data_IF_744012775117
#
_entry.id   IF_744012775117
#
_cell.length_a   1.000
_cell.length_b   1.000
_cell.length_c   1.000
_cell.angle_alpha   90.00
_cell.angle_beta   90.00
_cell.angle_gamma   90.00
#
_symmetry.space_group_name_H-M   'P 1'
#
loop_
_entity.id
_entity.type
_entity.pdbx_description
1 polymer ?
#
# COMPACT_ATOMS: atom_id res chain seq x y z
N UNK A 1 16.34 -16.98 16.08
CA UNK A 1 16.79 -16.52 13.97
C UNK A 1 16.29 -17.62 13.58
N UNK A 2 17.36 -19.39 13.00
CA UNK A 2 16.71 -20.38 12.56
C UNK A 2 15.32 -20.75 12.26
N UNK A 3 14.28 -20.43 13.63
CA UNK A 3 13.05 -20.64 13.74
C UNK A 3 12.53 -19.79 12.79
N UNK A 4 12.87 -19.01 13.03
CA UNK A 4 12.09 -17.83 12.34
C UNK A 4 12.03 -17.62 10.54
N UNK A 5 13.64 -18.19 10.54
CA UNK A 5 13.76 -18.26 8.98
C UNK A 5 12.68 -19.30 8.46
N UNK A 6 13.03 -20.86 8.97
CA UNK A 6 11.89 -21.67 8.90
C UNK A 6 10.98 -21.19 8.84
N UNK A 7 10.29 -20.51 9.54
CA UNK A 7 8.63 -20.26 9.82
C UNK A 7 8.17 -19.26 8.71
N UNK A 8 9.39 -18.52 8.33
CA UNK A 8 9.28 -17.54 7.24
C UNK A 8 9.50 -18.14 5.72
N UNK A 9 9.86 -19.99 5.65
CA UNK A 9 9.94 -20.24 4.31
C UNK A 9 11.29 -20.91 4.09
N UNK A 10 12.33 -20.40 4.61
CA UNK A 10 13.44 -20.52 4.05
C UNK A 10 14.03 -21.98 4.52
N UNK A 11 14.66 -22.39 3.94
CA UNK A 11 15.31 -24.18 3.60
C UNK A 11 16.07 -23.78 3.81
N UNK A 12 16.96 -24.68 4.97
CA UNK A 12 18.50 -24.97 5.18
C UNK A 12 19.31 -25.83 3.81
N UNK A 13 20.57 -24.90 3.02
CA UNK A 13 21.11 -25.06 1.93
C UNK A 13 22.44 -26.20 2.46
N UNK A 14 22.44 -26.64 3.53
CA UNK A 14 24.02 -26.85 4.07
C UNK A 14 25.14 -25.63 4.52
N UNK A 15 26.00 -26.06 5.00
CA UNK A 15 27.04 -25.08 5.40
C UNK A 15 26.15 -23.95 6.45
N UNK A 16 25.40 -23.87 7.80
CA UNK A 16 24.68 -22.86 8.26
C UNK A 16 24.03 -21.95 7.59
N UNK A 17 23.60 -22.31 5.62
CA UNK A 17 22.83 -21.12 5.22
C UNK A 17 21.63 -21.57 4.99
N UNK A 18 21.01 -20.51 5.21
CA UNK A 18 19.30 -20.93 4.94
C UNK A 18 18.85 -19.97 3.12
N UNK A 19 18.18 -20.47 2.61
CA UNK A 19 18.17 -19.85 1.42
C UNK A 19 15.89 -19.99 1.19
N UNK A 20 15.29 -19.04 0.97
CA UNK A 20 14.38 -18.92 0.23
C UNK A 20 14.28 -18.57 -1.19
N UNK A 21 13.39 -19.21 -2.45
CA UNK A 21 13.22 -18.78 -3.30
C UNK A 21 11.73 -18.10 -3.89
N UNK A 22 11.42 -16.82 -4.29
CA UNK A 22 10.12 -16.26 -4.60
C UNK A 22 10.23 -16.77 -6.42
N UNK A 23 8.90 -17.44 -6.42
CA UNK A 23 8.71 -17.70 -7.76
C UNK A 23 8.48 -16.95 -8.87
N UNK A 24 7.31 -16.22 -8.04
CA UNK A 24 7.02 -14.92 -8.91
C UNK A 24 8.00 -13.72 -9.15
N UNK A 25 8.64 -13.46 -8.63
CA UNK A 25 10.00 -12.49 -8.53
C UNK A 25 11.38 -13.12 -9.05
N UNK A 26 11.75 -14.30 -9.49
CA UNK A 26 12.31 -15.31 -10.11
C UNK A 26 13.90 -15.01 -9.66
N UNK A 27 13.34 -14.93 -8.01
CA UNK A 27 15.00 -14.70 -7.27
C UNK A 27 15.12 -15.51 -5.79
N UNK A 28 15.91 -15.20 -5.55
CA UNK A 28 16.77 -15.65 -4.02
C UNK A 28 17.04 -14.87 -3.02
N UNK A 29 16.96 -15.28 -1.89
CA UNK A 29 17.13 -14.67 -0.71
C UNK A 29 17.85 -15.75 0.31
N UNK A 30 19.87 -15.52 0.79
CA UNK A 30 20.21 -16.11 1.37
C UNK A 30 20.40 -15.57 2.79
N UNK A 31 20.58 -16.26 4.12
CA UNK A 31 21.09 -16.14 4.97
C UNK A 31 22.22 -16.62 5.25
N UNK A 32 23.66 -16.30 5.28
CA UNK A 32 24.21 -17.14 5.87
C UNK A 32 25.08 -16.73 7.00
N UNK A 33 24.57 -17.57 8.13
CA UNK A 33 25.16 -17.60 9.38
C UNK A 33 26.81 -17.72 9.86
N UNK A 34 27.55 -18.31 8.83
CA UNK A 34 29.06 -18.18 9.11
C UNK A 34 29.64 -16.74 8.79
N UNK A 35 28.85 -15.95 7.95
CA UNK A 35 29.36 -14.49 7.57
C UNK A 35 28.53 -13.58 8.34
N UNK A 36 27.67 -13.74 9.01
CA UNK A 36 26.86 -13.23 9.82
C UNK A 36 25.89 -12.02 8.35
N UNK A 37 25.82 -12.59 7.46
CA UNK A 37 25.23 -11.66 6.21
C UNK A 37 23.81 -12.18 5.87
N UNK A 38 23.09 -11.25 5.09
CA UNK A 38 21.91 -11.46 4.69
C UNK A 38 22.05 -10.55 3.04
N UNK A 39 21.81 -11.94 2.26
CA UNK A 39 22.42 -11.46 1.14
C UNK A 39 20.58 -10.93 -0.20
N UNK A 40 20.76 -10.40 -0.25
CA UNK A 40 19.77 -10.17 -1.08
C UNK A 40 19.52 -9.70 -2.73
N UNK A 41 18.82 -10.43 -3.77
CA UNK A 41 18.76 -10.20 -4.92
C UNK A 41 19.44 -9.15 -5.50
N UNK A 42 20.66 -8.53 -5.35
CA UNK A 42 21.20 -7.64 -6.29
C UNK A 42 21.39 -7.79 -7.72
N UNK A 43 21.46 -8.76 -7.99
CA UNK A 43 22.25 -9.12 -9.41
C UNK A 43 20.69 -9.43 -10.25
N UNK A 44 19.17 -8.87 -9.08
CA UNK A 44 17.96 -9.05 -10.12
C UNK A 44 17.54 -7.19 -9.96
N UNK A 45 18.55 -6.22 -9.77
CA UNK A 45 18.11 -4.99 -9.25
C UNK A 45 17.70 -4.46 -8.21
N UNK A 46 17.79 -5.73 -7.23
CA UNK A 46 17.27 -5.05 -5.41
C UNK A 46 18.20 -4.57 -5.09
N UNK A 47 17.73 -3.44 -4.47
CA UNK A 47 19.15 -1.77 -4.58
C UNK A 47 19.33 -1.93 -2.67
N UNK A 48 20.72 -1.64 -2.14
CA UNK A 48 21.21 -1.72 -0.73
C UNK A 48 21.92 -0.80 -0.69
N UNK A 49 21.61 0.80 -0.40
CA UNK A 49 22.23 1.82 0.00
C UNK A 49 23.45 1.71 1.18
N UNK A 50 23.18 0.50 2.05
CA UNK A 50 23.92 1.10 3.25
C UNK A 50 24.29 -0.28 3.57
N UNK A 51 25.05 -1.12 3.93
CA UNK A 51 25.20 -2.66 4.29
C UNK A 51 24.69 -2.84 5.51
N UNK A 52 24.64 -1.90 5.92
CA UNK A 52 24.26 -2.17 7.74
C UNK A 52 23.13 -3.03 7.90
N UNK A 53 22.16 -3.12 7.06
CA UNK A 53 20.82 -4.03 7.28
C UNK A 53 20.87 -5.59 6.37
N UNK A 54 22.69 -5.36 5.94
CA UNK A 54 22.79 -6.54 5.56
C UNK A 54 23.47 -7.77 6.35
N UNK A 55 23.46 -7.16 8.03
CA UNK A 55 24.28 -8.32 8.94
C UNK A 55 23.63 -8.66 10.09
N UNK A 56 23.88 -9.24 11.31
CA UNK A 56 23.49 -9.10 11.95
C UNK A 56 23.17 -8.19 13.32
N UNK A 57 24.27 -7.17 12.89
CA UNK A 57 24.36 -6.58 13.68
C UNK A 57 23.53 -6.13 15.35
N UNK A 58 22.18 -5.53 14.12
CA UNK A 58 20.82 -5.04 14.75
C UNK A 58 19.82 -5.65 14.70
N UNK A 59 18.82 -6.02 15.67
CA UNK A 59 17.41 -6.70 15.42
C UNK A 59 16.66 -6.54 14.70
N UNK A 60 16.42 -5.08 14.44
CA UNK A 60 15.66 -4.58 13.24
C UNK A 60 16.40 -4.90 12.17
N UNK A 61 16.91 -5.46 11.47
CA UNK A 61 17.27 -5.97 10.66
C UNK A 61 16.82 -7.58 9.68
N UNK A 62 16.81 -8.22 11.07
CA UNK A 62 15.52 -9.51 11.22
C UNK A 62 14.30 -8.39 10.64
N UNK A 63 13.26 -7.27 10.68
CA UNK A 63 12.57 -7.33 10.58
C UNK A 63 12.30 -6.74 9.39
N UNK A 64 13.27 -5.93 8.64
CA UNK A 64 13.99 -5.58 7.72
C UNK A 64 13.62 -7.26 6.53
N UNK A 65 14.51 -7.99 6.77
CA UNK A 65 14.48 -9.51 5.93
C UNK A 65 12.77 -9.68 5.61
N UNK A 66 12.18 -9.95 7.09
CA UNK A 66 10.98 -10.28 7.24
C UNK A 66 9.68 -9.62 5.93
N UNK A 67 10.04 -8.34 6.31
CA UNK A 67 9.06 -7.39 5.44
C UNK A 67 9.41 -7.28 4.23
N UNK A 68 10.85 -7.61 3.77
CA UNK A 68 11.26 -7.61 2.61
C UNK A 68 10.67 -8.93 1.94
N UNK A 69 10.85 -10.49 2.84
CA UNK A 69 10.51 -11.73 2.56
C UNK A 69 8.46 -11.97 1.89
N UNK A 70 7.91 -11.00 2.77
CA UNK A 70 6.60 -10.75 2.87
C UNK A 70 6.19 -10.18 1.14
N UNK A 71 6.89 -9.35 1.05
CA UNK A 71 6.68 -8.07 -0.20
C UNK A 71 6.97 -8.94 -1.54
N UNK A 72 8.44 -9.72 -1.61
CA UNK A 72 8.55 -10.59 -2.81
C UNK A 72 7.71 -11.82 -2.88
N UNK A 73 7.61 -12.26 -1.52
CA UNK A 73 6.25 -13.10 -1.77
C UNK A 73 5.16 -13.11 -2.46
N UNK A 74 5.09 -11.86 -2.17
CA UNK A 74 3.48 -11.16 -2.90
C UNK A 74 3.69 -10.81 -4.48
N UNK A 75 5.01 -10.83 -4.59
CA UNK A 75 5.37 -10.65 -6.07
C UNK A 75 5.67 -9.00 -6.54
N UNK A 76 5.97 -8.58 -5.64
CA UNK A 76 6.85 -6.91 -5.93
C UNK A 76 8.10 -7.91 -6.01
N UNK A 77 8.51 -7.10 -7.28
CA UNK A 77 9.89 -7.11 -8.07
C UNK A 77 11.13 -6.58 -7.75
N UNK A 78 12.13 -7.21 -7.52
CA UNK A 78 13.86 -6.95 -6.89
C UNK A 78 13.79 -5.62 -6.77
N UNK A 79 13.97 -5.50 -8.65
CA UNK A 79 14.41 -4.03 -9.28
C UNK A 79 13.32 -2.60 -8.80
N UNK A 80 12.32 -2.87 -8.16
CA UNK A 80 11.19 -2.14 -7.70
C UNK A 80 11.65 -1.85 -5.61
N UNK A 81 12.39 -2.76 -5.47
CA UNK A 81 12.84 -2.73 -3.58
C UNK A 81 14.49 -2.02 -3.40
N UNK A 82 14.09 -1.01 -2.58
CA UNK A 82 15.65 -0.56 -2.37
C UNK A 82 15.46 -0.13 -0.50
N UNK A 83 16.74 -0.55 0.20
CA UNK A 83 16.49 -0.59 1.20
C UNK A 83 17.73 0.79 1.56
N UNK A 84 17.37 1.44 2.45
CA UNK A 84 18.17 2.56 3.36
C UNK A 84 18.64 3.78 2.15
N UNK A 85 17.63 3.84 1.83
CA UNK A 85 17.43 5.11 0.90
C UNK A 85 17.72 6.30 1.69
N UNK A 86 18.51 7.17 1.27
CA UNK A 86 19.04 8.04 2.13
C UNK A 86 18.37 9.43 0.99
N UNK A 87 17.76 10.92 1.26
CA UNK A 87 18.09 11.61 0.50
C UNK A 87 18.84 12.98 1.03
N UNK A 88 19.16 13.86 0.18
CA UNK A 88 20.34 14.70 0.47
C UNK A 88 19.39 16.24 0.57
N UNK A 89 19.38 16.50 1.69
CA UNK A 89 18.79 17.88 2.07
C UNK A 89 20.03 18.76 1.54
N UNK A 90 20.14 19.52 1.36
CA UNK A 90 20.80 20.80 0.31
C UNK A 90 21.69 21.47 1.25
N UNK A 91 23.36 21.97 1.17
CA UNK A 91 24.41 21.67 1.92
C UNK A 91 23.97 21.78 3.21
N UNK A 92 24.49 20.79 3.79
CA UNK A 92 24.71 20.10 4.93
C UNK A 92 24.06 19.51 6.17
N UNK A 93 22.72 18.65 5.95
CA UNK A 93 21.73 18.30 6.67
C UNK A 93 21.89 16.94 5.71
N UNK A 94 22.17 15.98 6.73
CA UNK A 94 21.88 14.50 6.44
C UNK A 94 20.36 14.02 6.44
N UNK A 95 19.34 13.98 5.42
CA UNK A 95 18.25 13.61 4.88
C UNK A 95 18.03 12.48 5.93
N UNK A 96 16.59 12.35 5.97
CA UNK A 96 16.21 10.97 6.45
C UNK A 96 16.60 9.90 5.31
N UNK A 97 16.41 8.56 6.48
CA UNK A 97 17.16 7.18 5.91
C UNK A 97 15.92 6.23 5.93
N UNK A 98 15.18 6.35 5.00
CA UNK A 98 13.97 4.56 4.95
C UNK A 98 14.67 3.51 4.86
N UNK A 99 14.21 2.84 5.81
CA UNK A 99 14.90 1.16 5.82
C UNK A 99 14.12 0.43 4.82
N UNK A 100 13.25 0.55 3.74
CA UNK A 100 12.22 -0.23 2.97
C UNK A 100 12.02 1.07 1.96
N UNK A 101 12.20 0.87 0.37
CA UNK A 101 11.43 2.07 -0.28
C UNK A 101 10.78 1.02 -1.79
N UNK A 102 9.47 0.91 -2.05
CA UNK A 102 8.96 0.29 -3.09
C UNK A 102 8.73 1.46 -4.08
N UNK A 103 9.47 1.09 -5.39
CA UNK A 103 8.85 1.71 -6.68
C UNK A 103 7.28 0.90 -7.11
N UNK A 104 6.71 1.96 -7.78
CA UNK A 104 6.34 0.71 -9.33
C UNK A 104 6.49 0.91 -10.28
N UNK A 105 6.27 -0.06 -10.95
CA UNK A 105 6.56 -0.68 -12.33
C UNK A 105 7.22 0.82 -13.56
N UNK A 106 6.85 2.32 -13.17
CA UNK A 106 7.13 2.95 -13.97
C UNK A 106 8.20 3.79 -12.96
N UNK A 107 8.70 3.42 -12.01
CA UNK A 107 9.60 4.38 -11.10
C UNK A 107 9.43 5.34 -9.59
N UNK A 108 7.67 5.33 -9.81
CA UNK A 108 7.51 6.44 -8.63
C UNK A 108 7.41 5.69 -7.66
N UNK A 109 7.71 6.57 -6.69
CA UNK A 109 7.41 6.22 -4.64
C UNK A 109 6.12 5.29 -4.58
N UNK A 110 5.58 4.29 -4.47
CA UNK A 110 4.48 3.05 -4.03
C UNK A 110 4.13 4.00 -2.66
N UNK A 111 5.23 2.86 -1.91
CA UNK A 111 4.87 3.29 -0.47
C UNK A 111 6.64 3.09 0.02
N UNK A 112 7.14 4.11 1.35
CA UNK A 112 7.96 3.87 2.37
C UNK A 112 7.77 2.84 3.56
N UNK A 113 8.47 2.11 4.04
CA UNK A 113 8.40 1.43 5.34
C UNK A 113 9.60 1.93 6.22
N UNK A 114 9.06 2.20 7.63
CA UNK A 114 9.89 2.50 8.86
C UNK A 114 9.04 0.84 9.66
N UNK A 115 10.90 -0.05 9.42
CA UNK A 115 10.71 -0.89 10.47
C UNK A 115 11.04 -0.75 11.67
N UNK A 116 10.19 -1.28 12.63
CA UNK A 116 10.58 -1.32 13.96
C UNK A 116 10.85 -3.08 14.93
N UNK A 117 11.66 -2.96 15.97
CA UNK A 117 11.53 -4.22 17.14
C UNK A 117 9.84 -4.46 17.20
N UNK A 118 9.28 -5.17 17.20
CA UNK A 118 7.96 -5.41 18.39
C UNK A 118 8.16 -5.17 19.21
N UNK A 119 6.96 -4.23 19.74
CA UNK A 119 6.63 -3.69 21.28
C UNK A 119 7.02 -2.26 21.47
N UNK A 120 8.05 -2.46 21.99
CA UNK A 120 8.70 -1.26 22.86
C UNK A 120 8.63 0.17 21.58
N UNK A 121 9.58 -0.22 20.92
CA UNK A 121 10.32 0.67 19.95
C UNK A 121 8.98 0.80 18.83
N UNK A 122 8.35 -0.38 18.31
CA UNK A 122 7.11 -0.11 17.54
C UNK A 122 6.02 1.48 18.44
N UNK A 123 5.54 1.18 19.54
CA UNK A 123 4.63 1.93 19.93
C UNK A 123 5.32 3.33 20.80
N UNK A 124 6.88 3.57 20.43
CA UNK A 124 7.75 4.63 20.96
C UNK A 124 7.23 5.68 19.45
N UNK A 125 7.45 4.72 18.16
CA UNK A 125 7.97 5.70 16.44
C UNK A 125 6.43 5.52 16.69
N UNK A 126 4.97 5.18 16.83
CA UNK A 126 3.75 5.37 16.82
C UNK A 126 3.58 6.53 17.47
N UNK A 127 3.98 6.86 18.84
CA UNK A 127 3.98 7.90 19.61
C UNK A 127 4.13 9.11 18.73
N UNK A 128 5.52 8.80 18.14
CA UNK A 128 6.09 10.14 17.03
C UNK A 128 5.42 10.49 16.55
N UNK A 129 4.95 9.45 15.71
CA UNK A 129 4.03 9.80 14.31
C UNK A 129 2.80 10.46 14.67
N UNK A 130 2.22 9.98 15.98
CA UNK A 130 0.86 10.50 16.59
C UNK A 130 1.13 11.98 17.00
N UNK A 131 2.18 12.44 17.55
CA UNK A 131 2.87 13.97 17.99
C UNK A 131 2.93 14.69 17.34
N UNK A 132 3.70 14.41 15.90
CA UNK A 132 4.55 15.24 15.13
C UNK A 132 4.66 14.37 14.05
N UNK A 133 4.38 13.34 13.06
CA UNK A 133 4.58 13.16 12.03
C UNK A 133 5.72 12.16 11.99
N UNK A 134 6.79 11.85 13.33
CA UNK A 134 7.78 10.89 13.57
C UNK A 134 8.52 11.36 11.88
N UNK A 135 9.20 9.82 11.52
CA UNK A 135 10.08 9.52 10.71
C UNK A 135 9.59 9.28 9.11
N UNK A 136 7.71 8.87 9.54
CA UNK A 136 7.70 8.55 8.22
C UNK A 136 6.71 9.98 7.61
N UNK A 137 6.52 10.81 8.19
CA UNK A 137 6.05 12.26 7.50
C UNK A 137 7.44 13.02 6.97
N UNK A 138 8.63 13.01 7.27
CA UNK A 138 9.34 13.61 7.33
C UNK A 138 9.97 12.88 5.93
N UNK A 139 9.75 11.59 5.59
CA UNK A 139 10.15 10.69 4.61
C UNK A 139 9.34 11.54 3.43
N UNK A 140 8.04 11.44 3.53
CA UNK A 140 7.06 11.76 2.37
C UNK A 140 7.16 13.28 1.84
N UNK A 141 8.39 14.44 3.16
CA UNK A 141 8.69 15.35 2.47
C UNK A 141 9.52 15.22 1.69
N UNK A 142 10.39 14.29 1.60
CA UNK A 142 11.81 14.03 0.68
C UNK A 142 11.26 13.51 -0.60
N UNK A 143 10.35 12.31 -0.67
CA UNK A 143 9.26 12.36 -1.68
C UNK A 143 7.77 12.33 -1.83
N UNK A 144 7.77 13.16 -2.53
CA UNK A 144 5.97 14.01 -2.57
C UNK A 144 5.15 12.93 -3.78
N UNK A 145 6.03 11.56 -4.39
CA UNK A 145 5.54 11.06 -5.54
C UNK A 145 4.71 9.88 -4.24
N UNK A 146 5.12 9.63 -3.09
CA UNK A 146 4.69 8.47 -2.24
C UNK A 146 3.41 8.42 -2.25
N UNK A 147 2.77 7.13 -2.30
CA UNK A 147 1.32 7.00 -1.99
C UNK A 147 0.77 6.54 -0.54
N UNK A 148 2.30 5.98 -0.39
CA UNK A 148 1.70 5.15 1.24
C UNK A 148 3.11 5.06 2.58
N UNK A 149 2.97 5.66 3.40
CA UNK A 149 3.89 5.61 4.52
C UNK A 149 3.60 4.47 5.60
N UNK A 150 4.04 3.58 6.00
CA UNK A 150 4.21 1.97 6.67
C UNK A 150 4.94 1.97 7.74
N UNK A 151 4.40 1.93 8.91
CA UNK A 151 5.12 1.31 9.72
C UNK A 151 4.79 -0.08 10.08
N UNK A 152 6.10 -0.86 10.11
CA UNK A 152 6.38 -2.02 10.14
C UNK A 152 7.00 -2.71 11.31
N UNK A 153 6.11 -3.77 11.96
CA UNK A 153 7.16 -4.67 12.63
C UNK A 153 6.70 -5.99 12.94
N UNK A 154 7.78 -6.83 13.03
CA UNK A 154 7.40 -8.42 13.66
C UNK A 154 8.20 -9.05 14.52
N UNK A 155 7.77 -10.36 15.01
CA UNK A 155 8.01 -11.03 15.98
C UNK A 155 7.88 -12.41 15.47
N UNK A 156 8.83 -13.66 16.64
CA UNK A 156 8.27 -14.53 16.31
C UNK A 156 7.85 -14.88 17.78
N UNK A 157 6.20 -15.06 18.07
CA UNK A 157 5.45 -16.09 19.09
C UNK A 157 6.19 -17.04 19.56
N UNK A 158 5.53 -17.47 20.95
CA UNK A 158 6.27 -18.58 21.40
C UNK A 158 5.74 -20.24 20.73
N UNK A 159 4.83 -19.79 20.02
CA UNK A 159 4.86 -21.22 18.72
C UNK A 159 5.05 -20.76 17.90
N UNK A 160 6.84 -20.46 17.56
CA UNK A 160 7.41 -20.31 16.50
C UNK A 160 6.61 -19.68 15.24
N UNK A 161 5.64 -19.11 15.46
CA UNK A 161 4.79 -18.45 14.23
C UNK A 161 5.39 -16.88 14.15
N UNK A 162 5.57 -16.43 12.86
CA UNK A 162 5.38 -15.16 13.26
C UNK A 162 4.78 -13.77 12.97
N UNK A 163 4.67 -13.02 14.06
CA UNK A 163 2.96 -12.42 14.01
C UNK A 163 4.09 -10.94 13.59
N UNK A 164 3.19 -9.98 12.57
CA UNK A 164 3.63 -8.90 12.35
C UNK A 164 2.39 -7.77 13.00
N UNK A 165 2.84 -6.70 12.84
CA UNK A 165 1.29 -5.11 12.83
C UNK A 165 2.36 -4.74 12.43
N UNK A 166 0.96 -3.88 11.65
CA UNK A 166 1.78 -3.06 10.64
C UNK A 166 0.58 -1.73 10.18
N UNK A 167 0.72 -0.17 10.15
CA UNK A 167 -0.30 0.79 10.10
C UNK A 167 0.16 1.57 9.28
N UNK A 168 -0.51 1.84 8.41
CA UNK A 168 -0.80 2.66 7.18
C UNK A 168 -1.08 4.24 7.11
N UNK A 169 -0.19 4.93 6.46
CA UNK A 169 -0.66 6.47 6.31
C UNK A 169 -1.07 6.64 4.50
N UNK A 170 -2.11 7.26 4.35
CA UNK A 170 -2.87 7.65 2.69
C UNK A 170 -2.04 9.19 3.06
N UNK A 171 -0.93 9.31 1.49
CA UNK A 171 -0.46 10.37 0.94
C UNK A 171 -1.69 11.13 0.14
N UNK A 172 -2.62 10.83 0.05
CA UNK A 172 -3.13 11.09 -1.32
C UNK A 172 -4.41 12.01 -0.97
N UNK A 173 -4.72 13.08 -1.24
CA UNK A 173 -6.11 13.57 -0.87
C UNK A 173 -7.10 12.83 -1.10
N UNK A 174 -8.04 12.73 -0.36
CA UNK A 174 -9.17 11.84 -0.94
C UNK A 174 -10.39 12.69 -1.46
N UNK A 175 -11.01 12.03 -2.51
CA UNK A 175 -11.98 12.66 -3.39
C UNK A 175 -12.69 13.22 -2.81
N UNK A 176 -13.98 12.67 -1.85
CA UNK A 176 -14.45 13.46 -1.15
C UNK A 176 -14.37 15.13 0.37
N UNK A 177 -12.77 14.50 0.04
CA UNK A 177 -12.35 16.16 0.95
C UNK A 177 -11.98 16.77 -0.47
N UNK A 178 -11.14 16.61 -1.43
CA UNK A 178 -11.50 17.76 -2.53
C UNK A 178 -12.82 18.40 -2.87
N UNK A 179 -13.50 17.87 -2.81
CA UNK A 179 -15.10 18.43 -3.10
C UNK A 179 -15.51 18.92 -2.14
N UNK A 180 -15.17 18.84 -1.00
CA UNK A 180 -15.44 19.47 0.52
C UNK A 180 -14.63 20.77 0.05
N UNK A 181 -13.29 20.45 0.03
CA UNK A 181 -12.23 21.51 -0.23
C UNK A 181 -12.74 22.84 -1.35
N UNK A 182 -13.39 22.42 -2.28
CA UNK A 182 -13.93 22.98 -3.30
C UNK A 182 -15.11 24.26 -2.52
N UNK A 183 -16.03 23.79 -1.86
CA UNK A 183 -17.24 24.40 -1.36
C UNK A 183 -16.74 25.38 0.26
N UNK A 184 -15.56 24.71 0.98
CA UNK A 184 -15.05 25.35 2.15
C UNK A 184 -13.38 25.07 1.35
N UNK A 185 -12.95 26.71 1.62
CA UNK A 185 -11.50 27.03 1.26
C UNK A 185 -10.71 26.80 2.62
N UNK A 186 -11.10 26.42 3.90
CA UNK A 186 -10.51 26.14 5.27
C UNK A 186 -9.77 25.15 5.26
N UNK A 187 -10.34 23.90 4.60
CA UNK A 187 -9.99 22.44 4.39
C UNK A 187 -8.48 22.32 3.77
N UNK A 188 -7.67 21.79 5.21
CA UNK A 188 -6.34 21.68 4.37
C UNK A 188 -6.20 20.32 3.54
N UNK A 189 -5.18 20.71 2.49
CA UNK A 189 -4.79 19.49 1.47
C UNK A 189 -3.39 19.20 1.37
N UNK A 190 -3.18 17.78 1.56
CA UNK A 190 -1.65 17.70 0.98
C UNK A 190 -1.40 18.53 0.33
N UNK A 191 -1.81 18.53 -1.17
CA UNK A 191 -1.36 19.05 -2.13
C UNK A 191 -0.85 20.41 -1.81
N UNK A 192 -1.18 21.00 -1.23
CA UNK A 192 -0.96 22.67 -0.39
C UNK A 192 0.10 22.76 0.69
N UNK A 193 0.31 21.44 1.42
CA UNK A 193 1.31 21.36 2.08
C UNK A 193 2.42 20.85 1.94
N UNK A 194 3.23 21.56 2.15
CA UNK A 194 5.30 22.12 1.61
C UNK A 194 6.19 21.51 2.72
N UNK A 195 5.88 21.82 3.70
CA UNK A 195 6.75 21.43 4.93
C UNK A 195 6.10 19.97 5.71
N UNK A 196 7.35 19.55 6.58
CA UNK A 196 6.74 18.25 7.90
C UNK A 196 5.64 19.03 8.31
N UNK A 197 5.78 19.92 9.01
CA UNK A 197 4.95 20.59 10.35
C UNK A 197 3.35 21.00 9.19
N UNK A 198 2.93 21.07 7.92
CA UNK A 198 1.88 21.44 7.37
C UNK A 198 1.41 19.91 6.58
N UNK A 199 2.57 18.97 6.50
CA UNK A 199 1.31 18.10 6.10
C UNK A 199 1.28 16.94 7.06
N UNK A 200 1.63 17.35 8.87
CA UNK A 200 1.42 16.17 9.80
C UNK A 200 0.07 17.47 10.14
N UNK A 201 -0.32 19.01 9.66
CA UNK A 201 -1.37 19.26 10.46
C UNK A 201 -2.52 19.06 9.47
N UNK A 202 -2.07 18.90 8.32
CA UNK A 202 -3.26 18.21 7.48
C UNK A 202 -4.00 16.92 7.75
N UNK A 203 -2.66 16.10 7.93
CA UNK A 203 -3.11 14.86 8.41
C UNK A 203 -3.92 14.70 9.82
N UNK A 204 -4.06 15.48 10.88
CA UNK A 204 -4.02 15.62 11.94
C UNK A 204 -5.52 15.97 11.90
N UNK A 205 -6.13 17.51 11.19
CA UNK A 205 -6.94 18.19 10.96
C UNK A 205 -7.90 17.72 10.30
N UNK A 206 -7.45 17.15 8.64
CA UNK A 206 -8.28 16.96 7.80
C UNK A 206 -8.74 15.44 7.86
N UNK A 207 -8.06 14.45 8.30
CA UNK A 207 -7.92 12.49 7.86
C UNK A 207 -7.82 12.21 9.45
N UNK A 208 -8.14 13.24 10.44
CA UNK A 208 -8.05 12.91 12.06
C UNK A 208 -7.38 11.75 11.95
N UNK A 209 -6.19 11.76 12.05
CA UNK A 209 -4.70 10.57 11.96
C UNK A 209 -5.04 9.57 11.51
N UNK A 210 -6.04 9.31 10.73
CA UNK A 210 -5.94 7.85 10.66
C UNK A 210 -5.61 7.06 10.08
N UNK A 211 -5.28 5.94 10.28
CA UNK A 211 -4.47 4.57 9.80
C UNK A 211 -5.48 3.90 9.08
N UNK A 212 -4.84 3.47 7.55
CA UNK A 212 -5.64 2.46 7.40
C UNK A 212 -4.93 0.80 7.40
N UNK A 213 -4.57 0.78 8.66
CA UNK A 213 -4.16 -0.47 8.62
C UNK A 213 -3.44 -1.87 7.92
N UNK A 214 -3.66 -2.53 7.84
CA UNK A 214 -2.83 -3.39 7.00
C UNK A 214 -3.31 -3.83 5.66
N UNK A 215 -2.95 -2.28 4.66
CA UNK A 215 -3.24 -2.65 3.58
C UNK A 215 -2.06 -3.04 1.81
N UNK A 216 -1.10 -3.66 2.75
CA UNK A 216 0.07 -4.00 2.00
C UNK A 216 0.08 -5.64 2.08
N UNK A 217 0.05 -6.56 2.79
CA UNK A 217 0.24 -7.78 3.80
C UNK A 217 -0.96 -8.62 3.86
N UNK A 218 -2.31 -7.80 3.83
CA UNK A 218 -3.31 -8.35 3.62
C UNK A 218 -3.18 -9.40 3.15
N UNK A 219 -4.55 -10.79 3.76
CA UNK A 219 -4.20 -11.79 2.25
C UNK A 219 -4.79 -11.38 1.15
N UNK A 220 -5.90 -10.50 1.30
CA UNK A 220 -5.83 -9.93 -0.25
C UNK A 220 -5.82 -8.95 -0.92
N UNK A 221 -4.45 -8.24 -0.88
CA UNK A 221 -3.87 -7.42 -1.24
C UNK A 221 -2.96 -7.98 -2.57
N UNK A 222 -2.88 -7.48 -3.67
CA UNK A 222 -1.78 -7.92 -4.90
C UNK A 222 -1.19 -6.77 -4.70
N UNK A 223 0.40 -7.25 -5.65
CA UNK A 223 1.24 -6.37 -5.21
C UNK A 223 0.92 -5.49 -6.14
N UNK A 224 1.52 -3.99 -6.36
CA UNK A 224 1.34 -2.68 -6.73
C UNK A 224 0.33 -2.48 -6.70
N UNK A 225 -1.16 -2.94 -6.22
CA UNK A 225 -2.60 -2.91 -6.22
C UNK A 225 -2.53 -2.59 -4.58
N UNK A 226 -2.43 -1.15 -4.26
CA UNK A 226 -2.39 -1.01 -2.73
C UNK A 226 -3.63 -0.12 -2.25
N UNK A 227 -4.50 -0.28 -1.51
CA UNK A 227 -5.69 0.09 -1.50
C UNK A 227 -6.94 -0.32 -0.78
N UNK A 228 -8.17 0.29 -1.22
CA UNK A 228 -9.66 -0.94 -0.16
C UNK A 228 -9.06 -2.21 -1.01
N UNK A 229 -9.10 -3.34 -0.01
CA UNK A 229 -9.31 -4.35 -0.64
C UNK A 229 -10.37 -4.75 -2.11
N UNK A 230 -9.85 -5.06 -3.22
CA UNK A 230 -10.38 -5.34 -4.27
C UNK A 230 -11.62 -6.30 -4.49
N UNK A 231 -12.27 -5.95 -4.52
CA UNK A 231 -13.61 -6.82 -4.23
C UNK A 231 -13.51 -7.87 -5.81
N UNK A 232 -13.86 -9.20 -5.22
CA UNK A 232 -13.51 -10.23 -6.54
C UNK A 232 -14.79 -10.76 -6.88
N UNK A 233 -15.51 -11.42 -7.89
CA UNK A 233 -16.26 -11.96 -8.56
C UNK A 233 -17.59 -12.39 -7.40
N UNK A 234 -16.89 -13.72 -6.27
CA UNK A 234 -17.34 -14.33 -4.90
C UNK A 234 -17.49 -13.03 -3.62
N UNK A 235 -17.10 -11.86 -3.82
CA UNK A 235 -17.22 -11.23 -2.84
C UNK A 235 -18.82 -10.29 -2.84
N UNK A 236 -19.26 -10.02 -3.80
CA UNK A 236 -20.14 -9.45 -4.36
C UNK A 236 -21.79 -10.03 -4.17
N UNK A 237 -22.39 -9.33 -3.30
CA UNK A 237 -23.95 -9.77 -2.82
C UNK A 237 -24.54 -9.53 -3.61
N UNK A 238 -25.63 -10.13 -3.58
CA UNK A 238 -27.36 -9.88 -4.45
C UNK A 238 -27.80 -9.05 -3.90
N UNK A 239 -28.50 -8.48 -4.73
CA UNK A 239 -29.70 -7.44 -4.91
C UNK A 239 -30.60 -7.61 -4.83
N UNK A 240 -31.82 -8.92 -4.66
CA UNK A 240 -32.80 -9.55 -4.63
C UNK A 240 -33.02 -9.23 -3.27
N UNK A 241 -34.39 -8.53 -3.61
CA UNK A 241 -34.83 -7.98 -2.41
C UNK A 241 -34.67 -6.36 -1.68
N UNK A 242 -33.80 -5.71 -2.16
CA UNK A 242 -33.34 -4.30 -2.17
C UNK A 242 -33.85 -3.51 -2.69
N UNK A 243 -35.08 -3.55 -2.34
CA UNK A 243 -36.21 -2.33 -3.45
C UNK A 243 -35.87 -0.88 -3.09
N UNK A 244 -34.86 -0.86 -2.51
CA UNK A 244 -34.27 0.70 -1.83
C UNK A 244 -32.96 1.34 -3.08
N UNK A 245 -32.59 0.48 -3.54
CA UNK A 245 -31.05 0.75 -3.93
C UNK A 245 -31.92 1.80 -5.16
N UNK A 246 -33.14 1.78 -6.02
CA UNK A 246 -33.20 2.93 -6.76
C UNK A 246 -33.46 3.96 -6.39
N UNK A 247 -33.90 4.26 -4.99
CA UNK A 247 -34.35 5.69 -4.45
C UNK A 247 -33.05 6.10 -4.14
N UNK A 248 -32.01 5.00 -3.50
CA UNK A 248 -30.95 5.83 -2.57
C UNK A 248 -29.88 5.70 -4.36
N UNK A 249 -29.93 4.98 -5.31
CA UNK A 249 -29.07 5.88 -6.24
C UNK A 249 -29.57 7.02 -6.55
N UNK A 250 -31.13 7.43 -7.22
CA UNK A 250 -31.58 8.57 -7.69
C UNK A 250 -31.46 9.67 -6.55
N UNK A 251 -31.25 9.26 -5.35
CA UNK A 251 -30.78 10.34 -4.26
C UNK A 251 -29.05 10.78 -4.49
N UNK A 252 -28.84 9.74 -4.46
CA UNK A 252 -27.05 10.34 -4.61
C UNK A 252 -27.12 11.22 -6.50
N UNK A 253 -27.76 10.55 -6.83
CA UNK A 253 -28.04 11.91 -8.62
C UNK A 253 -28.33 13.25 -8.36
N UNK A 254 -29.01 13.13 -7.29
CA UNK A 254 -29.57 14.71 -7.03
C UNK A 254 -28.91 15.49 -6.39
N UNK A 255 -28.04 14.99 -5.46
CA UNK A 255 -26.91 15.61 -4.21
C UNK A 255 -25.61 16.06 -5.18
N UNK A 256 -25.46 15.63 -6.59
CA UNK A 256 -24.76 15.41 -7.23
C UNK A 256 -25.30 16.30 -8.80
N UNK A 257 -26.27 17.36 -8.66
CA UNK A 257 -27.02 18.33 -9.65
C UNK A 257 -26.95 17.48 -11.06
N UNK A 258 -27.63 16.16 -11.22
CA UNK A 258 -28.07 15.25 -11.92
C UNK A 258 -29.53 15.65 -11.94
N UNK A 259 -30.20 17.04 -12.32
CA UNK A 259 -31.56 17.20 -12.13
C UNK A 259 -32.36 16.79 -13.30
N UNK A 260 -31.97 15.97 -14.03
CA UNK A 260 -32.85 15.60 -15.09
C UNK A 260 -33.18 13.97 -14.64
N UNK A 261 -34.36 13.56 -15.20
CA UNK A 261 -34.56 11.92 -14.31
C UNK A 261 -34.08 11.12 -15.78
N UNK A 262 -34.79 11.76 -16.97
CA UNK A 262 -33.88 11.03 -18.19
C UNK A 262 -32.25 10.71 -18.35
N UNK A 263 -31.46 11.69 -18.04
CA UNK A 263 -30.14 11.20 -18.03
C UNK A 263 -29.75 10.67 -16.99
N UNK A 264 -30.36 10.91 -15.96
CA UNK A 264 -30.11 9.76 -14.42
C UNK A 264 -30.27 8.30 -14.78
N UNK A 265 -31.71 8.17 -15.53
CA UNK A 265 -32.17 6.69 -16.13
C UNK A 265 -31.18 6.23 -17.45
N UNK A 266 -30.29 7.28 -17.66
CA UNK A 266 -29.61 6.51 -18.53
C UNK A 266 -28.19 5.84 -18.44
N UNK A 267 -27.75 7.08 -17.46
CA UNK A 267 -26.48 6.63 -16.65
C UNK A 267 -26.57 5.44 -15.51
N UNK A 268 -27.65 5.75 -15.27
CA UNK A 268 -27.87 3.96 -14.23
C UNK A 268 -27.63 2.76 -15.37
N UNK A 269 -28.37 2.86 -16.43
CA UNK A 269 -28.72 1.70 -16.98
C UNK A 269 -26.77 1.38 -17.56
N UNK A 270 -26.47 2.31 -17.62
CA UNK A 270 -24.98 2.41 -18.80
C UNK A 270 -24.01 1.58 -17.61
N UNK A 271 -24.55 2.19 -16.24
CA UNK A 271 -23.82 1.44 -15.41
C UNK A 271 -23.69 0.20 -14.82
N UNK A 272 -25.43 -0.33 -15.27
CA UNK A 272 -25.54 -1.79 -14.91
C UNK A 272 -24.90 -2.52 -16.20
N UNK A 273 -25.22 -1.52 -17.28
CA UNK A 273 -24.47 -2.84 -18.54
C UNK A 273 -22.91 -3.24 -18.19
N UNK A 274 -22.44 -1.67 -17.90
CA UNK A 274 -20.59 -1.91 -16.88
C UNK A 274 -20.49 -3.61 -16.07
N UNK A 275 -21.27 -3.32 -15.04
CA UNK A 275 -21.35 -4.06 -14.06
C UNK A 275 -21.86 -5.82 -14.50
N UNK A 276 -22.50 -5.61 -15.11
CA UNK A 276 -22.90 -7.00 -16.47
C UNK A 276 -21.82 -7.95 -16.91
N UNK A 277 -21.23 -6.58 -17.38
CA UNK A 277 -19.99 -7.31 -18.44
C UNK A 277 -19.13 -7.86 -17.67
N UNK A 278 -18.79 -6.93 -16.76
CA UNK A 278 -17.60 -6.99 -16.03
C UNK A 278 -17.96 -8.78 -15.31
N UNK A 279 -18.90 -8.82 -14.98
CA UNK A 279 -19.47 -10.07 -14.20
C UNK A 279 -19.79 -11.15 -14.63
N UNK A 280 -20.45 -10.94 -15.94
CA UNK A 280 -20.33 -12.25 -16.80
C UNK A 280 -18.80 -12.60 -17.46
N UNK A 281 -17.37 -11.70 -17.71
CA UNK A 281 -16.65 -12.10 -18.11
C UNK A 281 -15.52 -12.54 -16.57
N UNK A 282 -15.75 -12.68 -15.74
CA UNK A 282 -15.01 -12.88 -14.52
C UNK A 282 -15.39 -14.30 -13.69
N UNK A 283 -14.86 -15.22 -13.25
CA UNK A 283 -14.48 -16.09 -12.61
C UNK A 283 -15.26 -15.59 -11.08
N UNK A 284 -15.25 -16.62 -10.51
CA UNK A 284 -15.47 -16.06 -8.59
C UNK A 284 -14.33 -15.54 -8.12
N UNK A 285 -13.18 -16.13 -8.35
CA UNK A 285 -11.73 -15.64 -7.97
C UNK A 285 -11.45 -14.38 -8.66
N UNK A 286 -11.80 -14.26 -9.93
CA UNK A 286 -11.29 -12.91 -10.41
C UNK A 286 -11.74 -11.54 -9.47
N UNK A 287 -10.99 -10.49 -9.93
CA UNK A 287 -11.15 -8.90 -9.34
C UNK A 287 -11.84 -8.64 -10.06
N UNK A 288 -13.18 -8.39 -9.70
CA UNK A 288 -13.79 -7.07 -10.81
C UNK A 288 -13.58 -5.45 -10.87
N UNK A 289 -13.77 -4.77 -12.31
CA UNK A 289 -13.43 -4.27 -12.82
C UNK A 289 -14.00 -2.85 -12.57
N UNK A 290 -15.69 -3.18 -12.16
CA UNK A 290 -16.95 -2.50 -11.73
C UNK A 290 -16.32 -1.90 -10.24
N UNK A 291 -15.45 -1.02 -9.57
CA UNK A 291 -15.15 -0.79 -8.60
C UNK A 291 -14.61 0.46 -8.86
N UNK A 292 -14.55 1.25 -7.85
CA UNK A 292 -13.30 2.10 -7.32
C UNK A 292 -12.15 1.67 -6.16
N UNK A 293 -11.30 1.85 -6.84
CA UNK A 293 -9.93 1.38 -5.71
C UNK A 293 -9.10 2.20 -5.39
N UNK A 294 -9.40 2.63 -4.06
CA UNK A 294 -9.19 3.87 -3.40
C UNK A 294 -7.66 3.64 -2.75
N UNK A 295 -7.04 5.01 -3.23
CA UNK A 295 -5.19 4.72 -3.61
C UNK A 295 -4.96 4.24 -4.75
N UNK A 296 -5.58 3.21 -5.69
CA UNK A 296 -4.73 2.97 -7.03
C UNK A 296 -5.34 4.15 -8.07
N UNK A 297 -6.81 3.82 -8.20
CA UNK A 297 -7.59 4.16 -9.17
C UNK A 297 -7.85 6.21 -9.09
N UNK A 298 -7.66 6.90 -9.78
CA UNK A 298 -7.90 8.46 -10.59
C UNK A 298 -9.78 8.02 -11.20
N UNK A 299 -9.97 9.27 -10.91
CA UNK A 299 -11.21 9.58 -11.89
C UNK A 299 -10.97 9.13 -13.34
N UNK A 300 -9.96 9.56 -14.14
CA UNK A 300 -9.65 9.28 -15.26
C UNK A 300 -9.51 7.69 -15.57
N UNK A 301 -8.56 6.99 -14.47
CA UNK A 301 -8.48 5.45 -14.92
C UNK A 301 -10.01 4.57 -14.49
N UNK A 302 -10.77 5.12 -13.32
CA UNK A 302 -12.29 4.26 -13.36
C UNK A 302 -13.00 4.53 -14.29
N UNK A 303 -13.15 6.41 -15.10
CA UNK A 303 -13.84 6.59 -16.09
C UNK A 303 -13.68 5.57 -17.33
N UNK A 304 -12.36 5.68 -17.72
CA UNK A 304 -11.41 4.52 -18.62
C UNK A 304 -11.62 3.17 -18.96
N UNK A 305 -11.82 2.82 -17.53
CA UNK A 305 -12.20 0.83 -17.79
C UNK A 305 -14.12 1.22 -17.76
N UNK A 306 -14.52 1.71 -17.01
CA UNK A 306 -16.20 1.86 -17.41
C UNK A 306 -16.13 2.28 -18.73
N UNK A 307 -15.46 3.28 -19.13
CA UNK A 307 -15.97 3.49 -21.09
C UNK A 307 -16.12 1.82 -21.92
N UNK A 308 -14.55 1.21 -21.22
CA UNK A 308 -14.37 0.33 -21.55
C UNK A 308 -15.60 -1.14 -22.09
N UNK A 309 -15.57 -1.17 -20.52
CA UNK A 309 -17.06 -2.18 -20.37
C UNK A 309 -18.50 -1.79 -21.14
N UNK A 310 -18.45 -0.39 -20.79
CA UNK A 310 -20.04 -0.16 -21.57
C UNK A 310 -19.72 -0.84 -23.39
N UNK A 311 -18.66 -0.13 -23.73
CA UNK A 311 -18.61 -0.31 -25.20
C UNK A 311 -18.72 -2.02 -25.53
N UNK A 312 -17.57 -2.72 -24.89
CA UNK A 312 -18.27 -4.12 -24.88
C UNK A 312 -19.04 -4.86 -24.64
N UNK A 313 -20.46 -4.17 -23.55
CA UNK A 313 -21.66 -4.81 -23.57
C UNK A 313 -22.37 -4.15 -24.81
N UNK A 314 -22.06 -3.22 -25.32
CA UNK A 314 -22.63 -2.36 -26.41
C UNK A 314 -23.03 -3.68 -27.68
N UNK A 315 -21.69 -4.15 -28.02
CA UNK A 315 -21.07 -4.69 -29.19
C UNK A 315 -21.85 -5.95 -28.40
#
# INVERSE_FOLDING_TARGET
>A
LKNMLISAGFSDTSNDKYEKYYPLSDCSIVVDFRKEKIIYPENKGFKVNIATTTNFSEPENFVVLECVNKLLGKGYRPENIELERTWTLGHKQKGGRADICVSDQNGKMLFIVECKTYGSEYNKEMKNILSDGGQLISYWQQDRGCRWLVLYASNINGNDEIEYTTDSINCSDDENILNLAKKDPTILLYKNAHTVPELYKVWKETYEQRFSGNIIFSKDSVAYDIGVKPLRKKDLKDFSGNDKIVNRFEEILRHNNVSDKENAFNRLIALFICKLVDEIQKTDDDIVEFQYKVGTDTYESLQDRLQKLHKEGME
#
